data_IF_637195797198
#
_entry.id   IF_637195797198
#
_cell.length_a   1.000
_cell.length_b   1.000
_cell.length_c   1.000
_cell.angle_alpha   90.00
_cell.angle_beta   90.00
_cell.angle_gamma   90.00
#
_symmetry.space_group_name_H-M   'P 1'
#
loop_
_entity.id
_entity.type
_entity.pdbx_description
1 polymer ?
#
# COMPACT_ATOMS: atom_id res chain seq x y z
N UNK A 1 1.24 22.27 6.47
CA UNK A 1 0.10 21.69 5.71
C UNK A 1 -0.23 20.03 4.92
N UNK A 2 -0.36 19.59 4.82
CA UNK A 2 -0.42 17.83 4.47
C UNK A 2 -1.26 18.33 2.78
N UNK A 3 -0.40 17.82 1.88
CA UNK A 3 -0.40 17.51 0.66
C UNK A 3 -1.92 16.22 0.40
N UNK A 4 -2.22 16.43 -0.76
CA UNK A 4 -2.87 15.54 -1.42
C UNK A 4 -2.12 14.83 -2.60
N UNK A 5 -2.06 13.54 -2.29
CA UNK A 5 -1.04 13.04 -3.80
C UNK A 5 -2.33 12.09 -3.86
N UNK A 6 -1.36 12.16 -5.56
CA UNK A 6 -2.79 10.67 -6.32
C UNK A 6 -2.15 9.54 -6.90
N UNK A 7 -2.80 8.76 -6.62
CA UNK A 7 -2.20 7.35 -6.84
C UNK A 7 -3.39 6.40 -7.53
N UNK A 8 -3.27 5.28 -7.46
CA UNK A 8 -4.53 4.32 -8.00
C UNK A 8 -4.50 3.20 -6.90
N UNK A 9 -6.18 2.47 -6.96
CA UNK A 9 -6.33 1.37 -6.23
C UNK A 9 -6.39 -0.10 -7.14
N UNK A 10 -5.14 -0.70 -6.48
CA UNK A 10 -4.61 -1.82 -7.08
C UNK A 10 -5.21 -3.25 -6.59
N UNK A 11 -6.62 -3.04 -5.88
CA UNK A 11 -7.24 -3.92 -5.17
C UNK A 11 -8.03 -5.12 -6.07
N UNK A 12 -8.45 -4.52 -7.59
CA UNK A 12 -9.23 -5.57 -8.44
C UNK A 12 -8.97 -4.93 -9.52
N UNK A 13 -9.25 -4.95 -10.66
CA UNK A 13 -9.06 -4.99 -11.97
C UNK A 13 -9.65 -3.29 -12.71
N UNK A 14 -10.50 -2.84 -11.69
CA UNK A 14 -10.98 -1.35 -11.71
C UNK A 14 -9.86 0.15 -11.53
N UNK A 15 -9.02 -0.27 -10.83
CA UNK A 15 -7.94 0.88 -10.86
C UNK A 15 -8.38 2.12 -10.56
N UNK A 16 -9.84 2.16 -9.61
CA UNK A 16 -10.06 3.46 -9.07
C UNK A 16 -9.00 4.15 -8.92
N UNK A 17 -9.42 5.59 -9.37
CA UNK A 17 -8.38 6.97 -8.61
C UNK A 17 -8.24 7.40 -7.18
N UNK A 18 -7.36 7.40 -6.93
CA UNK A 18 -7.37 7.69 -5.05
C UNK A 18 -6.41 9.33 -5.06
N UNK A 19 -6.64 9.50 -3.96
CA UNK A 19 -5.79 10.87 -3.41
C UNK A 19 -5.74 10.33 -2.17
N UNK A 20 -4.62 10.82 -2.15
CA UNK A 20 -3.89 10.03 0.00
C UNK A 20 -2.97 11.75 0.11
N UNK A 21 -3.30 11.28 2.03
CA UNK A 21 -2.22 12.42 2.46
C UNK A 21 -1.63 11.07 3.32
N UNK A 22 -0.53 11.33 3.35
CA UNK A 22 0.94 10.38 3.38
C UNK A 22 1.95 11.18 4.96
N UNK A 23 2.00 10.36 6.35
CA UNK A 23 3.27 10.51 7.09
C UNK A 23 4.08 9.62 7.10
N UNK A 24 5.35 9.70 6.65
CA UNK A 24 6.34 9.28 6.01
C UNK A 24 5.40 7.85 5.22
N UNK A 25 5.60 6.45 5.74
CA UNK A 25 4.81 5.16 5.36
C UNK A 25 3.53 4.99 5.67
N UNK A 26 2.86 5.78 6.25
CA UNK A 26 1.66 6.00 6.56
C UNK A 26 0.51 6.38 5.82
N UNK A 27 -0.55 5.63 5.13
CA UNK A 27 -1.54 6.08 4.66
C UNK A 27 -2.52 7.19 6.07
N UNK A 28 -2.67 8.16 5.91
CA UNK A 28 -3.27 9.07 7.01
C UNK A 28 -4.80 9.42 6.60
N UNK A 29 -5.12 9.65 5.04
CA UNK A 29 -6.83 9.78 4.87
C UNK A 29 -6.37 9.64 3.44
N UNK A 30 -7.65 9.05 2.94
CA UNK A 30 -8.20 8.14 1.88
C UNK A 30 -9.52 9.23 1.21
N UNK A 31 -9.58 9.51 -0.23
CA UNK A 31 -10.75 9.81 -0.60
C UNK A 31 -10.18 9.47 -2.84
N UNK A 32 -11.85 9.45 -3.60
CA UNK A 32 -11.70 9.63 -4.66
C UNK A 32 -10.79 10.30 -5.32
N UNK A 33 -10.03 10.29 -6.43
CA UNK A 33 -9.90 11.18 -7.38
C UNK A 33 -10.99 11.09 -8.47
N UNK A 34 -11.23 12.53 -8.61
CA UNK A 34 -12.12 12.88 -9.01
C UNK A 34 -11.97 13.36 -10.70
N UNK A 35 -10.61 13.29 -10.68
CA UNK A 35 -10.21 13.95 -12.13
C UNK A 35 -9.77 12.37 -13.01
N UNK A 36 -9.75 11.18 -11.95
CA UNK A 36 -9.64 9.95 -12.96
C UNK A 36 -10.75 9.62 -13.84
N UNK A 37 -10.01 9.33 -15.07
CA UNK A 37 -11.38 9.49 -16.43
C UNK A 37 -12.15 7.96 -15.66
N UNK A 38 -11.54 7.17 -15.01
CA UNK A 38 -12.49 5.71 -15.52
C UNK A 38 -13.36 5.81 -14.12
N UNK A 39 -13.31 6.34 -13.28
CA UNK A 39 -13.58 6.48 -11.54
C UNK A 39 -14.38 7.79 -11.05
N UNK A 40 -13.70 8.74 -11.96
CA UNK A 40 -14.64 10.11 -11.59
C UNK A 40 -14.93 10.38 -10.07
N UNK A 41 -14.04 9.98 -9.24
CA UNK A 41 -14.20 10.18 -7.97
C UNK A 41 -15.03 9.09 -6.74
N UNK A 42 -15.48 8.16 -7.75
CA UNK A 42 -16.05 6.95 -7.24
C UNK A 42 -15.07 5.96 -6.67
N UNK A 43 -15.31 5.73 -5.34
CA UNK A 43 -14.32 4.36 -4.65
C UNK A 43 -15.63 3.24 -3.77
N UNK A 44 -14.84 2.16 -3.75
CA UNK A 44 -16.00 1.25 -2.99
C UNK A 44 -15.32 1.14 -1.78
N UNK A 45 -15.54 0.43 -0.93
CA UNK A 45 -15.03 0.45 0.38
C UNK A 45 -13.97 0.11 0.63
N UNK A 46 -13.60 -0.92 -0.27
CA UNK A 46 -12.33 -1.58 -0.19
C UNK A 46 -10.86 -0.47 -0.45
N UNK A 47 -11.81 0.86 -1.26
CA UNK A 47 -10.61 1.73 -1.69
C UNK A 47 -10.47 2.62 -0.73
N UNK A 48 -11.72 2.98 0.04
CA UNK A 48 -11.21 3.94 1.21
C UNK A 48 -11.01 3.62 2.32
N UNK A 49 -10.85 2.32 2.35
CA UNK A 49 -9.61 1.34 3.34
C UNK A 49 -8.49 0.88 3.32
N UNK A 50 -7.71 1.37 2.07
CA UNK A 50 -6.74 1.27 1.56
C UNK A 50 -5.21 1.51 3.02
N UNK A 51 -5.76 2.50 3.75
CA UNK A 51 -4.64 2.64 5.11
C UNK A 51 -4.60 1.31 5.64
N UNK A 52 -6.12 0.67 5.67
CA UNK A 52 -5.97 -0.53 6.90
C UNK A 52 -4.98 -1.73 6.30
N UNK A 53 -5.19 -1.77 5.16
CA UNK A 53 -3.98 -3.03 4.22
C UNK A 53 -2.49 -2.46 4.54
N UNK A 54 -2.26 -1.21 3.95
CA UNK A 54 -0.96 -0.42 4.39
C UNK A 54 -0.12 -0.49 5.58
N UNK A 55 -1.00 -0.39 6.53
CA UNK A 55 -0.93 -0.43 7.99
C UNK A 55 -0.95 -1.53 8.93
N UNK A 56 -1.20 -2.98 8.03
CA UNK A 56 -1.88 -3.99 8.63
C UNK A 56 -0.50 -4.38 9.79
N UNK A 57 -0.37 -4.72 11.02
CA UNK A 57 0.27 -4.98 11.98
C UNK A 57 1.28 -6.15 11.83
N UNK A 58 0.44 -7.09 10.65
CA UNK A 58 1.33 -8.20 9.92
C UNK A 58 2.19 -8.23 8.98
N UNK A 59 2.28 -7.12 8.36
CA UNK A 59 3.21 -6.65 7.32
C UNK A 59 4.64 -7.03 7.69
N UNK A 60 4.99 -7.87 6.29
CA UNK A 60 6.25 -7.77 6.59
C UNK A 60 7.38 -6.78 6.79
N UNK A 61 8.04 -6.96 7.76
CA UNK A 61 9.42 -5.69 7.41
C UNK A 61 10.18 -5.64 6.87
N UNK A 62 10.96 -7.26 7.12
CA UNK A 62 11.97 -7.72 6.84
C UNK A 62 11.64 -8.75 5.47
N UNK A 63 13.15 -8.87 5.03
CA UNK A 63 13.22 -9.98 4.28
C UNK A 63 13.62 -11.31 5.44
N UNK A 64 12.79 -12.50 4.71
CA UNK A 64 13.25 -13.57 5.08
C UNK A 64 13.48 -14.87 5.06
N UNK A 65 14.26 -15.32 5.22
CA UNK A 65 15.31 -16.76 4.41
C UNK A 65 14.38 -17.86 5.53
N UNK A 66 14.04 -19.25 4.52
CA UNK A 66 13.56 -20.56 5.03
C UNK A 66 14.91 -21.57 5.40
N UNK A 67 14.77 -21.49 6.32
CA UNK A 67 16.16 -22.53 7.19
C UNK A 67 15.18 -23.99 7.58
N UNK A 68 16.01 -24.59 7.36
CA UNK A 68 14.91 -26.08 7.83
C UNK A 68 13.81 -25.99 8.39
N UNK A 69 12.90 -25.68 7.67
CA UNK A 69 11.66 -25.55 7.25
C UNK A 69 10.79 -24.18 8.16
N UNK A 70 12.21 -23.51 9.12
CA UNK A 70 11.43 -22.19 9.79
C UNK A 70 11.84 -21.04 8.63
N UNK A 71 11.53 -20.11 9.09
CA UNK A 71 11.56 -18.58 8.79
C UNK A 71 12.69 -17.55 9.67
N UNK A 72 14.20 -17.50 9.28
CA UNK A 72 14.76 -16.51 10.12
C UNK A 72 14.80 -14.80 9.55
N UNK A 73 15.04 -13.88 9.82
CA UNK A 73 15.26 -12.73 9.64
C UNK A 73 16.34 -12.58 8.81
N UNK A 74 17.16 -11.77 7.42
CA UNK A 74 18.28 -11.52 6.95
C UNK A 74 17.95 -10.42 6.29
N UNK A 75 19.52 -10.09 6.01
CA UNK A 75 19.53 -8.42 5.60
C UNK A 75 19.65 -8.77 3.76
N UNK A 76 18.92 -7.23 3.50
CA UNK A 76 18.64 -6.80 2.19
C UNK A 76 19.99 -7.52 0.94
N UNK A 77 21.21 -7.46 1.60
CA UNK A 77 22.18 -7.68 0.87
C UNK A 77 22.41 -9.26 1.08
N UNK A 78 21.99 -9.57 2.03
CA UNK A 78 22.40 -11.13 1.75
C UNK A 78 21.47 -12.13 0.64
N UNK A 79 20.07 -11.67 0.38
CA UNK A 79 18.86 -11.67 -0.09
C UNK A 79 19.64 -11.34 -1.67
N UNK A 80 20.16 -10.71 -2.23
CA UNK A 80 20.57 -10.31 -3.30
C UNK A 80 22.01 -10.69 -3.81
N UNK A 81 22.90 -10.92 -3.15
CA UNK A 81 24.11 -11.55 -2.74
C UNK A 81 24.33 -13.12 -3.35
N UNK A 82 23.52 -13.86 -2.58
CA UNK A 82 22.99 -15.45 -2.56
C UNK A 82 21.97 -15.77 -3.69
#
# INVERSE_FOLDING_TARGET
MSKWEKTSCVLCSQNCGLEVITEGSKIMKVRGDKENPRSQGYICRKGANVSYFQNNPERLKFPLKRVEGCFERVSWNQVLDE
#
